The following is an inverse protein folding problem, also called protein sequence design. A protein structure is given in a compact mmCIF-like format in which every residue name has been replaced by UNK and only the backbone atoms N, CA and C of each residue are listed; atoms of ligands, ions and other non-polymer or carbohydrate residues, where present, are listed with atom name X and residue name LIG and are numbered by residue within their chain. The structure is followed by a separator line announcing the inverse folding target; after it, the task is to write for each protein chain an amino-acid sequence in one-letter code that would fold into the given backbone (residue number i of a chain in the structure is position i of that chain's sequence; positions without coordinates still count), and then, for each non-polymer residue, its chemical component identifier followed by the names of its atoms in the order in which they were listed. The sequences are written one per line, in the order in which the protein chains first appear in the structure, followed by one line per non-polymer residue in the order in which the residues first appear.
data_IF_647293886095
#
_entry.id   IF_647293886095
#
_cell.length_a   1.000
_cell.length_b   1.000
_cell.length_c   1.000
_cell.angle_alpha   90.00
_cell.angle_beta   90.00
_cell.angle_gamma   90.00
#
_symmetry.space_group_name_H-M   'P 1'
#
loop_
_entity.id
_entity.type
_entity.pdbx_description
1 polymer ?
#
# COMPACT_ATOMS: atom_id res chain seq x y z
N UNK A 1 10.37 36.09 7.77
CA UNK A 1 8.60 36.57 7.30
C UNK A 1 8.35 35.03 7.75
N UNK A 2 7.47 35.08 8.99
CA UNK A 2 7.18 33.94 10.07
C UNK A 2 6.10 32.91 9.03
N UNK A 3 6.71 32.01 8.63
CA UNK A 3 6.07 30.70 8.08
C UNK A 3 5.16 30.33 9.30
N UNK A 4 3.94 30.94 9.03
CA UNK A 4 2.58 30.25 9.13
C UNK A 4 2.33 28.94 8.46
N UNK A 5 2.74 27.50 9.24
CA UNK A 5 2.26 26.29 8.72
C UNK A 5 1.10 26.57 8.53
N UNK A 6 0.31 26.33 7.28
CA UNK A 6 -0.73 26.44 6.83
C UNK A 6 -1.24 24.92 7.62
N UNK A 7 -2.33 25.29 8.33
CA UNK A 7 -2.47 23.81 8.99
C UNK A 7 -3.28 22.70 8.16
N UNK A 8 -3.01 21.90 7.28
CA UNK A 8 -3.03 20.99 6.43
C UNK A 8 -4.63 19.96 6.81
N UNK A 9 -4.69 20.07 8.04
CA UNK A 9 -6.22 19.19 8.57
C UNK A 9 -5.56 19.33 9.88
N UNK A 10 -6.82 18.66 10.86
CA UNK A 10 -6.65 18.53 12.14
C UNK A 10 -6.67 17.23 12.76
N UNK A 11 -6.27 17.62 13.97
CA UNK A 11 -5.85 15.84 14.95
C UNK A 11 -6.93 14.78 15.11
N UNK A 12 -8.28 15.57 14.79
CA UNK A 12 -9.29 14.72 14.74
C UNK A 12 -10.29 14.87 13.63
N UNK A 13 -9.64 15.21 12.93
CA UNK A 13 -10.00 14.98 10.83
C UNK A 13 -10.14 13.18 11.03
N UNK A 14 -11.29 12.69 10.25
CA UNK A 14 -11.81 11.16 10.25
C UNK A 14 -10.85 10.48 8.86
N UNK A 15 -10.74 11.59 7.60
CA UNK A 15 -10.15 11.19 6.70
C UNK A 15 -9.46 12.18 6.04
N UNK A 16 -8.41 12.08 5.64
CA UNK A 16 -7.53 13.36 4.62
C UNK A 16 -6.85 12.75 3.53
N UNK A 17 -7.16 14.13 2.64
CA UNK A 17 -6.78 13.42 1.43
C UNK A 17 -4.69 13.74 1.44
N UNK A 18 -4.61 12.56 0.06
CA UNK A 18 -3.00 12.25 -0.06
C UNK A 18 -2.74 13.42 -0.36
N UNK A 19 -3.02 14.99 -0.88
CA UNK A 19 -2.28 15.65 -1.76
C UNK A 19 -1.87 16.75 0.18
N UNK A 20 -2.57 16.72 0.82
CA UNK A 20 -2.55 17.47 2.19
C UNK A 20 -1.86 16.06 3.35
N UNK A 21 -1.22 15.18 2.98
CA UNK A 21 0.23 14.46 3.58
C UNK A 21 0.92 14.61 3.17
N UNK A 22 1.90 14.45 3.72
CA UNK A 22 3.30 14.81 3.81
C UNK A 22 4.20 13.70 4.71
N UNK A 23 5.35 13.44 4.57
CA UNK A 23 6.26 12.34 5.43
C UNK A 23 6.43 12.60 6.73
N UNK A 24 5.96 13.92 7.63
CA UNK A 24 5.82 14.17 8.93
C UNK A 24 4.56 13.51 9.42
N UNK A 25 3.73 12.85 8.93
CA UNK A 25 2.51 12.28 9.12
C UNK A 25 2.19 11.12 9.93
N UNK A 26 3.15 10.47 9.33
CA UNK A 26 3.72 8.79 10.22
C UNK A 26 2.49 8.51 11.30
N UNK A 27 2.78 9.09 12.03
CA UNK A 27 1.65 8.99 13.40
C UNK A 27 0.30 9.48 13.00
N UNK A 28 -0.27 10.15 12.03
CA UNK A 28 -1.29 10.21 11.95
C UNK A 28 -2.10 8.96 10.76
N UNK A 29 -1.19 9.03 9.43
CA UNK A 29 -1.91 8.10 8.72
C UNK A 29 -0.81 6.50 8.25
N UNK A 30 0.03 6.30 9.05
CA UNK A 30 1.47 5.52 8.88
C UNK A 30 2.41 5.72 7.78
N UNK A 31 3.21 5.64 7.66
CA UNK A 31 4.31 5.59 6.54
C UNK A 31 4.14 5.23 4.93
N UNK A 32 3.44 4.29 4.74
CA UNK A 32 3.09 3.92 3.33
C UNK A 32 2.21 5.25 3.06
N UNK A 33 0.73 5.74 3.82
CA UNK A 33 -0.12 6.93 3.38
C UNK A 33 0.73 8.68 3.45
N UNK A 34 1.56 8.45 3.98
CA UNK A 34 2.59 9.80 4.55
C UNK A 34 3.67 9.94 3.51
N UNK A 35 4.01 8.85 3.16
CA UNK A 35 4.91 8.69 1.86
C UNK A 35 4.00 8.74 0.34
N UNK A 36 3.20 8.12 0.23
CA UNK A 36 1.86 8.45 -1.12
C UNK A 36 1.98 10.12 -1.27
N UNK A 37 1.37 10.34 0.08
CA UNK A 37 1.29 11.56 0.28
C UNK A 37 2.80 12.76 -0.20
N UNK A 38 3.08 12.40 0.63
CA UNK A 38 4.38 13.41 0.16
C UNK A 38 5.14 12.96 -1.80
N UNK A 39 4.84 11.80 -2.73
CA UNK A 39 5.28 11.88 -3.54
C UNK A 39 4.22 12.98 -3.86
N UNK A 40 2.87 12.63 -3.76
CA UNK A 40 1.77 13.47 -4.29
C UNK A 40 2.28 14.96 -4.41
N UNK A 41 2.93 15.36 -3.26
CA UNK A 41 2.30 17.08 -2.97
C UNK A 41 4.04 17.44 -3.34
N UNK A 42 4.69 17.03 -3.62
CA UNK A 42 6.43 17.52 -3.84
C UNK A 42 6.59 16.94 -5.21
N UNK A 43 6.52 15.72 -5.73
CA UNK A 43 6.79 15.13 -6.96
C UNK A 43 5.75 15.03 -8.39
N UNK A 44 4.70 15.70 -8.13
CA UNK A 44 3.92 15.66 -9.49
C UNK A 44 4.36 16.90 -10.17
N UNK A 45 4.75 17.62 -9.75
CA UNK A 45 5.31 19.27 -10.37
C UNK A 45 6.38 18.48 -11.24
N UNK A 46 7.55 17.40 -10.73
CA UNK A 46 8.68 16.79 -11.73
C UNK A 46 8.37 15.53 -12.28
N UNK A 47 7.24 15.98 -12.79
CA UNK A 47 6.56 14.49 -13.72
C UNK A 47 6.16 12.97 -12.82
N UNK A 48 6.19 12.47 -11.50
CA UNK A 48 5.94 11.72 -11.18
C UNK A 48 4.59 11.57 -11.08
N UNK A 49 3.94 10.31 -11.28
CA UNK A 49 2.66 10.10 -11.63
C UNK A 49 2.32 9.12 -10.15
N UNK A 50 1.23 9.70 -9.37
CA UNK A 50 1.04 8.49 -8.39
C UNK A 50 -0.29 9.00 -8.37
N UNK A 51 -1.16 8.15 -7.94
CA UNK A 51 -2.87 8.06 -8.64
C UNK A 51 -2.98 8.26 -6.79
N UNK A 52 -4.25 9.78 -6.65
CA UNK A 52 -4.77 10.21 -6.05
C UNK A 52 -5.76 9.29 -5.03
N UNK A 53 -5.73 9.79 -4.16
CA UNK A 53 -6.78 8.88 -2.75
C UNK A 53 -6.97 9.77 -1.51
N UNK A 54 -7.05 9.15 -0.72
CA UNK A 54 -7.56 9.68 0.29
C UNK A 54 -7.24 8.31 1.99
N UNK A 55 -6.81 8.91 2.63
CA UNK A 55 -6.36 8.21 4.33
C UNK A 55 -7.20 8.15 5.30
N UNK A 56 -7.46 7.18 5.70
CA UNK A 56 -8.32 7.51 7.42
C UNK A 56 -7.20 8.01 8.28
N UNK A 57 -7.50 8.27 9.29
CA UNK A 57 -6.40 8.51 10.06
C UNK A 57 -6.28 7.85 11.62
N UNK A 58 -5.37 7.50 12.43
CA UNK A 58 -5.41 7.14 13.43
C UNK A 58 -6.17 7.66 14.92
N UNK A 59 -6.41 8.76 14.50
CA UNK A 59 -8.07 9.04 15.53
C UNK A 59 -9.30 8.25 15.39
N UNK A 60 -9.26 8.25 13.49
CA UNK A 60 -10.49 7.78 13.44
C UNK A 60 -10.63 5.59 13.43
N UNK A 61 -9.26 5.32 13.33
CA UNK A 61 -9.03 3.87 13.95
C UNK A 61 -9.43 4.18 15.16
N UNK A 62 -8.65 4.52 16.35
CA UNK A 62 -9.32 5.15 17.50
C UNK A 62 -10.18 5.20 18.46
N UNK A 63 -11.07 6.49 17.53
CA UNK A 63 -12.61 6.17 17.69
C UNK A 63 -13.50 5.10 17.42
N UNK A 64 -13.09 4.46 16.35
CA UNK A 64 -13.75 3.36 16.10
C UNK A 64 -13.59 1.99 16.90
N UNK A 65 -12.29 1.86 17.26
CA UNK A 65 -12.65 0.72 18.85
C UNK A 65 -12.89 1.35 19.91
N UNK A 66 -12.91 2.66 20.20
CA UNK A 66 -13.99 3.35 21.55
C UNK A 66 -15.14 2.69 21.31
N UNK A 67 -15.65 2.25 20.22
CA UNK A 67 -17.43 2.26 20.32
C UNK A 67 -17.88 0.90 20.90
N UNK A 68 -19.09 1.24 21.64
CA UNK A 68 -19.68 -0.42 22.11
C UNK A 68 -18.67 -1.27 23.10
N UNK A 69 -17.37 -0.33 23.77
CA UNK A 69 -16.49 -1.80 24.29
C UNK A 69 -15.78 -2.27 23.62
N UNK A 70 -15.78 -2.16 22.38
CA UNK A 70 -14.69 -2.95 21.33
C UNK A 70 -13.47 -3.08 22.32
N UNK A 71 -12.50 -1.78 22.39
CA UNK A 71 -11.69 -1.80 22.97
C UNK A 71 -11.54 -2.69 24.46
N UNK A 72 -12.16 -2.59 25.43
CA UNK A 72 -11.75 -3.25 26.27
C UNK A 72 -12.27 -4.42 26.42
N UNK A 73 -13.21 -5.43 25.53
CA UNK A 73 -13.74 -6.79 25.14
C UNK A 73 -12.22 -6.90 24.55
N UNK A 74 -11.22 -6.61 23.60
CA UNK A 74 -10.09 -6.92 23.23
C UNK A 74 -9.15 -7.00 23.71
N UNK A 75 -8.78 -5.81 24.61
CA UNK A 75 -8.34 -6.32 25.55
C UNK A 75 -8.22 -7.06 26.25
N UNK A 76 -9.25 -7.17 27.00
CA UNK A 76 -9.70 -8.87 28.02
C UNK A 76 -9.53 -10.03 27.73
N UNK A 77 -9.61 -9.55 25.99
CA UNK A 77 -9.11 -11.39 25.28
C UNK A 77 -7.30 -11.51 25.21
N UNK A 78 -7.26 -10.50 24.89
CA UNK A 78 -5.49 -10.42 24.65
C UNK A 78 -4.73 -10.42 26.15
N UNK A 79 -5.03 -10.25 27.57
CA UNK A 79 -4.51 -9.89 28.44
C UNK A 79 -4.62 -11.62 29.22
N UNK A 80 -5.58 -12.31 28.51
CA UNK A 80 -5.46 -13.87 29.23
C UNK A 80 -4.82 -14.62 27.67
N UNK A 81 -4.31 -14.30 26.71
CA UNK A 81 -3.32 -15.26 25.69
C UNK A 81 -2.39 -15.48 25.92
N UNK A 82 -2.23 -16.36 25.89
CA UNK A 82 -1.17 -17.40 26.32
C UNK A 82 -0.32 -17.37 24.35
N UNK A 83 0.41 -16.35 24.18
CA UNK A 83 0.92 -16.17 22.33
C UNK A 83 1.74 -17.03 21.62
N UNK A 84 2.40 -17.96 22.90
CA UNK A 84 3.31 -19.22 22.39
C UNK A 84 1.99 -20.36 22.14
N UNK A 85 1.06 -20.84 22.35
CA UNK A 85 -0.17 -21.35 22.04
C UNK A 85 -0.84 -20.66 21.22
N UNK A 86 -0.40 -21.50 20.28
CA UNK A 86 -1.12 -21.41 18.67
C UNK A 86 -2.54 -21.49 18.48
N UNK A 87 -2.89 -22.68 19.07
CA UNK A 87 -4.59 -22.70 18.98
C UNK A 87 -5.17 -21.89 19.90
N UNK A 88 -4.78 -20.85 21.36
CA UNK A 88 -5.44 -20.14 21.26
C UNK A 88 -4.77 -18.72 20.98
N UNK A 89 -4.21 -18.70 20.11
CA UNK A 89 -3.88 -17.59 19.48
C UNK A 89 -4.69 -17.12 18.00
N UNK A 90 -4.36 -18.97 17.24
CA UNK A 90 -5.71 -18.86 16.05
C UNK A 90 -7.04 -18.67 16.37
N UNK A 91 -7.87 -19.05 17.52
CA UNK A 91 -9.45 -18.45 18.09
C UNK A 91 -9.55 -17.43 19.18
N UNK A 92 -8.45 -16.81 18.99
CA UNK A 92 -8.74 -15.40 19.75
C UNK A 92 -8.81 -14.39 19.06
N UNK A 93 -7.45 -14.51 18.17
CA UNK A 93 -7.73 -13.34 16.69
C UNK A 93 -8.91 -14.12 15.84
N UNK A 94 -9.30 -14.53 15.63
CA UNK A 94 -10.15 -14.93 14.81
C UNK A 94 -11.50 -14.27 15.70
N UNK A 95 -11.58 -14.79 16.78
CA UNK A 95 -12.89 -13.45 17.53
C UNK A 95 -12.77 -12.45 17.60
N UNK A 96 -11.72 -11.33 17.65
CA UNK A 96 -11.60 -10.15 17.87
C UNK A 96 -12.07 -9.49 16.63
N UNK A 97 -10.94 -10.11 15.20
CA UNK A 97 -11.45 -9.83 14.16
C UNK A 97 -13.54 -10.02 13.95
N UNK A 98 -13.71 -10.99 14.30
CA UNK A 98 -14.93 -10.91 13.76
C UNK A 98 -15.80 -9.56 14.67
N UNK A 99 -15.34 -9.48 15.31
CA UNK A 99 -16.13 -8.29 16.74
C UNK A 99 -15.63 -7.04 15.81
N UNK A 100 -14.54 -7.28 15.40
CA UNK A 100 -14.52 -5.68 14.45
C UNK A 100 -15.30 -5.93 13.69
N UNK A 101 -14.82 -7.15 12.47
CA UNK A 101 -15.90 -6.69 11.18
C UNK A 101 -17.57 -6.96 11.95
N UNK A 102 -18.10 -7.05 12.79
CA UNK A 102 -19.27 -6.39 13.36
C UNK A 102 -19.97 -5.16 14.33
N UNK A 103 -18.36 -4.51 14.24
CA UNK A 103 -18.69 -3.12 14.72
C UNK A 103 -19.07 -2.55 13.33
N UNK A 104 -20.22 -1.53 13.72
CA UNK A 104 -20.19 -0.29 12.30
C UNK A 104 -19.06 0.81 12.42
N UNK A 105 -19.11 1.37 11.51
CA UNK A 105 -17.82 2.45 11.47
C UNK A 105 -18.43 3.28 11.98
N UNK A 106 -18.07 4.30 12.84
CA UNK A 106 -18.20 5.87 13.29
C UNK A 106 -19.31 6.52 12.28
N UNK A 107 -20.24 6.74 12.69
CA UNK A 107 -21.11 7.70 11.68
C UNK A 107 -19.94 9.02 11.14
N UNK A 108 -19.67 9.60 11.43
CA UNK A 108 -18.29 10.73 11.00
C UNK A 108 -17.46 10.74 10.40
N UNK A 109 -16.99 8.81 10.66
CA UNK A 109 -15.92 7.87 10.22
C UNK A 109 -16.68 7.85 8.31
N UNK A 110 -17.79 7.56 8.45
CA UNK A 110 -18.35 6.65 7.56
C UNK A 110 -18.96 8.22 6.35
N UNK A 111 -19.41 8.84 7.04
CA UNK A 111 -19.71 10.17 6.17
C UNK A 111 -18.49 10.98 5.53
N UNK A 112 -17.25 10.82 6.13
CA UNK A 112 -16.45 11.54 5.48
C UNK A 112 -15.52 11.25 4.59
N UNK A 113 -15.71 9.35 4.84
CA UNK A 113 -15.31 8.57 3.32
C UNK A 113 -16.32 8.60 2.15
N UNK A 114 -17.15 8.61 2.73
CA UNK A 114 -18.55 8.74 1.48
C UNK A 114 -18.50 10.41 0.68
N UNK A 115 -18.26 11.30 1.46
CA UNK A 115 -17.68 12.57 1.09
C UNK A 115 -16.60 12.66 -0.12
N UNK A 116 -15.54 11.81 0.45
CA UNK A 116 -14.02 12.01 -0.30
C UNK A 116 -14.19 10.90 -1.53
N UNK A 117 -14.71 9.48 -1.16
CA UNK A 117 -15.04 9.15 -2.00
C UNK A 117 -15.64 9.56 -3.41
N UNK A 118 -17.19 10.00 -3.05
CA UNK A 118 -17.70 10.85 -3.54
C UNK A 118 -16.94 11.90 -4.77
N UNK A 119 -16.08 12.49 -4.16
CA UNK A 119 -15.06 13.46 -5.16
C UNK A 119 -14.31 12.61 -5.61
N UNK A 120 -13.97 11.70 -4.88
CA UNK A 120 -12.70 10.88 -6.14
C UNK A 120 -13.11 10.16 -7.43
N UNK A 121 -14.42 9.72 -7.25
CA UNK A 121 -15.14 9.19 -8.14
C UNK A 121 -16.12 9.87 -9.24
N UNK A 122 -15.80 10.69 -8.84
CA UNK A 122 -16.73 11.93 -9.83
C UNK A 122 -16.38 11.71 -11.07
N UNK A 123 -17.44 11.66 -12.04
CA UNK A 123 -16.96 11.49 -13.53
C UNK A 123 -16.92 10.46 -13.92
N UNK A 124 -16.33 8.87 -13.19
CA UNK A 124 -15.84 8.16 -13.49
C UNK A 124 -16.48 6.76 -12.63
N UNK A 125 -17.73 6.53 -12.85
CA UNK A 125 -18.39 5.18 -12.30
C UNK A 125 -18.04 3.96 -12.22
N UNK A 126 -17.02 3.74 -13.25
CA UNK A 126 -16.70 2.39 -13.55
C UNK A 126 -15.30 2.67 -12.95
N UNK A 127 -14.75 3.27 -11.94
CA UNK A 127 -13.49 3.77 -11.73
C UNK A 127 -13.69 2.58 -10.62
N UNK A 128 -12.14 1.19 -10.00
CA UNK A 128 -12.07 0.83 -8.83
C UNK A 128 -10.94 1.41 -8.16
N UNK A 129 -11.03 1.07 -6.63
CA UNK A 129 -9.85 1.55 -5.75
C UNK A 129 -8.99 0.23 -5.01
N UNK A 130 -8.36 0.45 -4.49
CA UNK A 130 -7.17 0.28 -3.96
C UNK A 130 -7.21 0.41 -2.32
N UNK A 131 -8.10 -0.64 -1.19
CA UNK A 131 -7.78 -0.25 -0.07
C UNK A 131 -6.35 -1.20 0.51
N UNK A 132 -5.72 -0.25 1.15
CA UNK A 132 -4.05 -0.29 1.72
C UNK A 132 -4.11 -0.19 3.08
N UNK A 133 -3.35 -1.33 3.77
CA UNK A 133 -3.52 -0.87 5.21
C UNK A 133 -1.86 0.07 5.23
N UNK A 134 -1.46 0.43 6.36
CA UNK A 134 -0.80 1.31 6.73
C UNK A 134 -0.48 1.54 8.38
N UNK A 135 0.29 1.47 8.94
CA UNK A 135 0.62 1.66 10.43
C UNK A 135 1.77 2.62 10.56
N UNK A 136 1.41 3.19 11.84
CA UNK A 136 1.71 3.85 12.42
C UNK A 136 3.25 3.57 12.97
N UNK A 137 3.27 2.52 13.10
CA UNK A 137 4.50 1.76 13.70
C UNK A 137 5.95 1.12 12.82
N UNK A 138 5.92 1.99 11.73
CA UNK A 138 6.53 1.76 10.93
C UNK A 138 8.30 1.80 11.25
N UNK A 139 8.60 2.66 12.15
CA UNK A 139 9.80 3.13 12.43
C UNK A 139 10.50 2.64 13.50
N UNK A 140 10.32 1.15 13.70
CA UNK A 140 10.88 0.33 14.93
C UNK A 140 11.93 -0.39 14.01
N UNK A 141 13.46 -0.28 14.16
CA UNK A 141 14.47 -1.24 12.90
C UNK A 141 14.22 -2.44 12.80
N UNK A 142 13.19 -2.76 13.59
CA UNK A 142 12.82 -4.52 13.41
C UNK A 142 11.66 -4.70 13.28
N UNK A 143 10.42 -3.49 13.03
CA UNK A 143 9.15 -4.14 12.91
C UNK A 143 9.01 -3.80 11.61
N UNK A 144 9.42 -4.24 10.57
CA UNK A 144 8.87 -4.85 9.17
C UNK A 144 7.60 -5.50 9.23
N UNK A 145 6.15 -4.87 9.35
CA UNK A 145 4.75 -5.35 9.71
C UNK A 145 4.71 -5.36 7.90
N UNK A 146 6.02 -5.09 7.11
CA UNK A 146 5.77 -4.92 5.77
C UNK A 146 5.50 -6.58 5.16
N UNK A 147 4.36 -6.72 4.40
CA UNK A 147 3.82 -7.98 3.55
C UNK A 147 3.15 -8.77 4.99
N UNK A 148 2.71 -8.08 6.08
CA UNK A 148 1.27 -8.52 7.32
C UNK A 148 0.37 -8.35 6.93
N UNK A 149 0.05 -6.98 6.00
CA UNK A 149 -1.16 -6.33 6.67
C UNK A 149 -1.53 -6.15 4.81
N UNK A 150 -2.56 -5.95 5.30
CA UNK A 150 -4.16 -6.18 4.01
C UNK A 150 -4.32 -5.62 3.30
N UNK A 151 -4.44 -5.81 1.91
CA UNK A 151 -4.71 -5.08 0.80
C UNK A 151 -5.64 -5.66 -0.38
N UNK A 152 -6.76 -5.02 -0.47
CA UNK A 152 -7.22 -5.51 -1.75
C UNK A 152 -7.77 -4.35 -2.37
N UNK A 153 -7.70 -5.03 -3.78
CA UNK A 153 -7.55 -4.44 -4.95
C UNK A 153 -9.00 -4.82 -5.65
N UNK A 154 -9.13 -4.03 -6.75
CA UNK A 154 -9.91 -3.77 -7.53
C UNK A 154 -11.80 -3.48 -6.92
N UNK A 155 -11.46 -2.80 -5.85
CA UNK A 155 -12.92 -2.50 -4.76
C UNK A 155 -13.58 -1.34 -5.91
N UNK A 156 -14.54 -1.70 -5.81
CA UNK A 156 -16.32 -1.08 -6.74
C UNK A 156 -17.37 -0.56 -6.10
N UNK A 157 -17.38 0.40 -6.20
CA UNK A 157 -18.76 1.31 -5.16
C UNK A 157 -18.14 1.68 -3.50
N UNK A 158 -18.79 2.40 -3.18
CA UNK A 158 -18.95 3.10 -1.57
C UNK A 158 -18.77 1.98 -0.62
N UNK A 159 -20.21 1.65 -0.79
CA UNK A 159 -20.34 0.49 0.12
C UNK A 159 -19.35 -0.80 0.48
N UNK A 160 -18.84 -1.56 -0.69
CA UNK A 160 -17.34 -2.37 -0.92
C UNK A 160 -16.58 -1.54 0.04
N UNK A 161 -15.58 -0.50 -0.59
CA UNK A 161 -15.02 0.46 -0.05
C UNK A 161 -15.61 0.81 1.71
N UNK A 162 -16.42 1.13 2.15
CA UNK A 162 -16.43 1.00 3.69
C UNK A 162 -16.62 -0.77 4.57
N UNK A 163 -16.83 -1.33 2.75
CA UNK A 163 -16.15 -2.90 4.32
C UNK A 163 -15.28 -3.27 3.86
N UNK A 164 -14.30 -3.27 2.88
CA UNK A 164 -12.96 -3.12 3.22
C UNK A 164 -12.05 -2.53 3.92
N UNK A 165 -12.67 -1.09 4.10
CA UNK A 165 -11.94 -0.46 5.18
C UNK A 165 -12.06 -1.25 6.95
N UNK A 166 -13.01 -1.59 7.19
CA UNK A 166 -12.99 -2.45 8.39
C UNK A 166 -12.34 -3.56 7.96
N UNK A 167 -12.16 -4.08 7.07
CA UNK A 167 -11.21 -5.67 7.08
C UNK A 167 -10.24 -4.90 7.33
N UNK A 168 -9.46 -4.14 6.49
CA UNK A 168 -8.46 -3.44 6.86
C UNK A 168 -8.26 -3.03 8.43
N UNK A 169 -9.00 -2.94 8.87
CA UNK A 169 -8.92 -2.58 10.67
C UNK A 169 -8.86 -3.66 11.46
N UNK A 170 -9.56 -4.69 10.43
CA UNK A 170 -9.76 -6.65 11.38
C UNK A 170 -8.02 -6.62 11.23
N UNK A 171 -7.52 -6.71 9.99
CA UNK A 171 -5.83 -7.00 9.90
C UNK A 171 -5.11 -6.95 10.68
N UNK A 172 -5.12 -5.62 11.42
CA UNK A 172 -4.86 -5.22 12.41
C UNK A 172 -4.55 -6.79 13.97
N UNK A 173 -5.34 -7.36 13.85
CA UNK A 173 -5.40 -8.67 14.95
C UNK A 173 -5.12 -10.03 13.93
N UNK A 174 -4.70 -9.99 13.20
CA UNK A 174 -4.09 -11.07 12.21
C UNK A 174 -3.32 -11.90 13.69
N UNK A 175 -3.20 -13.17 13.06
CA UNK A 175 -2.99 -14.11 14.40
C UNK A 175 -1.37 -13.48 14.53
N UNK A 176 -0.62 -13.51 13.48
CA UNK A 176 1.15 -12.95 13.24
C UNK A 176 0.90 -11.74 13.78
N UNK A 177 -0.29 -10.73 13.94
CA UNK A 177 0.58 -8.93 14.31
C UNK A 177 -0.15 -9.13 15.53
N UNK A 178 -0.69 -9.78 15.81
CA UNK A 178 -0.71 -10.47 17.57
C UNK A 178 0.15 -10.48 18.14
N UNK A 179 0.94 -12.21 17.45
CA UNK A 179 1.94 -12.83 18.33
C UNK A 179 3.21 -11.87 18.52
N UNK A 180 3.57 -11.06 17.02
CA UNK A 180 4.28 -10.14 16.45
C UNK A 180 4.63 -9.20 18.32
N UNK A 181 3.40 -8.31 18.64
CA UNK A 181 2.93 -7.46 19.25
C UNK A 181 3.37 -7.97 20.51
N UNK A 182 3.00 -9.16 21.15
CA UNK A 182 3.60 -9.50 22.24
C UNK A 182 4.87 -9.88 22.41
N UNK A 183 5.25 -10.54 22.27
CA UNK A 183 6.58 -10.98 21.76
C UNK A 183 7.92 -9.61 21.70
N UNK A 184 6.93 -8.33 21.18
CA UNK A 184 7.67 -7.47 21.41
C UNK A 184 7.86 -6.35 22.46
N UNK A 185 6.71 -6.99 23.10
CA UNK A 185 6.73 -6.12 24.34
C UNK A 185 5.46 -5.24 24.47
N UNK A 186 5.12 -4.82 22.97
CA UNK A 186 4.23 -3.63 22.48
C UNK A 186 2.53 -3.16 23.12
N UNK A 187 2.52 -2.67 24.23
CA UNK A 187 0.55 -2.40 24.54
C UNK A 187 0.40 -2.26 23.27
N UNK A 188 -0.91 -3.41 23.34
CA UNK A 188 -1.83 -3.51 22.00
C UNK A 188 -2.72 -2.23 21.63
N UNK A 189 -2.85 -1.11 22.47
CA UNK A 189 -3.53 -0.17 22.33
C UNK A 189 -2.34 1.33 21.34
N UNK A 190 -1.12 1.34 21.36
CA UNK A 190 -0.06 2.01 20.77
C UNK A 190 -0.08 2.09 19.76
N UNK A 191 -0.35 0.96 18.64
CA UNK A 191 -0.21 1.14 17.26
C UNK A 191 -1.65 1.40 16.73
N UNK A 192 -1.59 2.34 15.74
CA UNK A 192 -3.00 2.34 15.28
C UNK A 192 -2.40 2.07 14.34
N UNK A 193 -3.79 1.89 12.83
CA UNK A 193 -3.70 1.57 11.43
C UNK A 193 -4.55 2.77 10.59
N UNK A 194 -3.99 2.82 9.84
CA UNK A 194 -4.49 3.56 8.63
C UNK A 194 -5.12 2.82 7.94
N UNK A 195 -6.02 3.00 6.54
CA UNK A 195 -6.42 2.75 5.49
C UNK A 195 -6.53 3.79 4.56
N UNK A 196 -5.52 3.37 3.60
CA UNK A 196 -5.64 3.82 2.75
C UNK A 196 -6.63 3.86 1.37
N UNK A 197 -7.18 4.77 0.82
CA UNK A 197 -8.06 4.60 -0.19
C UNK A 197 -7.65 5.09 -2.05
N UNK A 198 -6.88 4.36 -2.37
CA UNK A 198 -6.43 4.85 -3.92
C UNK A 198 -6.75 4.65 -4.73
N UNK A 199 -6.92 5.14 -6.04
CA UNK A 199 -7.60 4.81 -7.27
C UNK A 199 -6.89 3.99 -8.04
N UNK A 200 -7.11 2.51 -8.87
CA UNK A 200 -6.49 1.81 -9.01
C UNK A 200 -5.73 2.24 -11.12
N UNK A 201 -4.98 1.74 -10.78
CA UNK A 201 -4.43 1.52 -12.04
C UNK A 201 -4.69 0.64 -12.87
N UNK A 202 -4.75 0.65 -14.33
CA UNK A 202 -5.33 -0.14 -15.01
C UNK A 202 -4.04 -1.46 -15.59
N UNK A 203 -2.77 -1.85 -14.91
CA UNK A 203 -1.89 -2.51 -15.09
C UNK A 203 -2.70 -3.91 -14.81
N UNK A 204 -3.58 -4.50 -15.06
CA UNK A 204 -4.81 -5.47 -15.64
C UNK A 204 -4.44 -5.53 -16.99
N UNK A 205 -4.29 -4.70 -17.81
CA UNK A 205 -4.17 -4.97 -19.30
C UNK A 205 -2.78 -4.16 -19.62
N UNK A 206 -2.15 -4.06 -18.37
CA UNK A 206 -0.37 -3.47 -18.72
C UNK A 206 0.52 -4.59 -18.13
N UNK A 207 1.18 -3.58 -17.96
CA UNK A 207 2.72 -4.18 -16.90
C UNK A 207 2.42 -4.01 -15.40
N UNK A 208 3.16 -4.03 -14.35
CA UNK A 208 3.57 -3.50 -13.22
C UNK A 208 4.69 -4.32 -12.98
N UNK A 209 5.09 -3.73 -11.29
CA UNK A 209 6.01 -4.59 -11.27
C UNK A 209 6.81 -3.64 -10.17
N UNK A 210 8.57 -3.81 -9.60
CA UNK A 210 9.05 -3.01 -8.52
C UNK A 210 10.07 -2.45 -8.92
N UNK A 211 10.61 -1.21 -8.22
CA UNK A 211 11.93 -0.62 -8.29
C UNK A 211 12.71 -0.48 -7.57
N UNK A 212 13.90 -0.86 -7.31
CA UNK A 212 14.90 -0.52 -6.47
C UNK A 212 16.11 0.40 -7.11
N UNK A 213 16.46 1.50 -6.41
CA UNK A 213 17.59 2.62 -6.95
C UNK A 213 18.81 1.96 -6.50
N UNK A 214 18.81 0.79 -5.87
CA UNK A 214 20.66 0.68 -5.99
C UNK A 214 20.29 -1.09 -6.25
N UNK A 215 21.24 -2.30 -6.87
CA UNK A 215 21.36 -3.50 -6.90
C UNK A 215 21.19 -4.15 -5.42
N UNK A 216 20.20 -4.75 -5.30
CA UNK A 216 19.51 -5.44 -4.01
C UNK A 216 20.25 -6.79 -3.64
N UNK A 217 21.38 -7.31 -4.56
CA UNK A 217 21.77 -8.50 -4.22
C UNK A 217 23.39 -8.01 -3.67
N UNK A 218 24.17 -7.06 -4.42
CA UNK A 218 25.39 -6.21 -4.10
C UNK A 218 25.87 -5.15 -3.30
N UNK A 219 24.47 -4.45 -3.18
CA UNK A 219 24.32 -3.12 -2.86
C UNK A 219 25.23 -1.63 -3.90
N UNK A 220 24.84 -2.62 -4.25
CA UNK A 220 25.52 -1.00 -5.67
C UNK A 220 24.73 -0.35 -5.97
N UNK A 221 25.05 0.82 -5.74
CA UNK A 221 23.77 2.16 -5.74
C UNK A 221 24.18 3.13 -6.97
N UNK A 222 24.77 2.66 -8.04
CA UNK A 222 25.15 3.42 -9.45
C UNK A 222 23.96 2.83 -10.21
N UNK A 223 23.28 2.34 -9.53
CA UNK A 223 21.96 1.01 -10.83
C UNK A 223 21.10 1.62 -10.23
N UNK A 224 19.59 1.56 -11.24
CA UNK A 224 18.33 1.31 -10.72
C UNK A 224 18.04 0.12 -11.33
N UNK A 225 17.36 -0.92 -10.34
CA UNK A 225 17.27 -2.54 -10.48
C UNK A 225 15.41 -2.23 -11.03
N UNK A 226 14.88 -2.52 -12.04
CA UNK A 226 13.67 -2.34 -12.54
C UNK A 226 12.89 -3.98 -12.62
N UNK A 227 12.39 -4.68 -12.05
CA UNK A 227 11.24 -5.89 -12.30
C UNK A 227 9.68 -5.51 -13.01
N UNK A 228 9.76 -6.42 -13.70
CA UNK A 228 8.22 -6.10 -14.16
C UNK A 228 7.38 -7.31 -14.92
N UNK A 229 5.86 -7.57 -14.88
CA UNK A 229 5.41 -8.38 -15.16
C UNK A 229 3.79 -8.03 -15.94
N UNK A 230 3.40 -8.82 -16.50
CA UNK A 230 1.92 -8.40 -16.90
C UNK A 230 1.14 -8.46 -15.86
N UNK A 231 -0.04 -7.85 -15.83
CA UNK A 231 -0.91 -7.61 -14.52
C UNK A 231 -0.86 -6.63 -13.73
N UNK A 232 -1.18 -6.93 -12.46
CA UNK A 232 -1.28 -6.25 -11.33
C UNK A 232 -0.09 -6.56 -10.42
N UNK A 233 0.54 -5.59 -10.44
CA UNK A 233 1.90 -6.19 -9.22
C UNK A 233 2.06 -6.86 -8.60
N UNK A 234 0.92 -7.14 -7.29
CA UNK A 234 0.72 -8.06 -6.02
C UNK A 234 1.81 -9.71 -6.63
N UNK A 235 1.68 -10.10 -7.66
CA UNK A 235 2.31 -11.16 -8.37
C UNK A 235 3.82 -11.31 -7.88
N UNK A 236 4.19 -9.56 -8.31
CA UNK A 236 5.92 -9.53 -8.03
C UNK A 236 6.02 -9.32 -6.66
N UNK A 237 5.18 -8.38 -6.34
CA UNK A 237 5.10 -8.15 -4.67
C UNK A 237 5.74 -9.24 -3.81
N UNK A 238 4.70 -10.16 -4.21
CA UNK A 238 4.67 -11.80 -3.45
C UNK A 238 5.85 -12.56 -3.43
N UNK A 239 6.48 -12.11 -4.88
CA UNK A 239 7.04 -13.38 -5.21
C UNK A 239 7.00 -14.63 -6.27
N UNK A 240 5.36 -14.16 -6.35
CA UNK A 240 4.53 -15.51 -6.94
C UNK A 240 4.50 -15.02 -8.82
N UNK A 241 5.71 -14.38 -9.29
CA UNK A 241 5.76 -14.57 -10.57
C UNK A 241 7.70 -14.64 -10.57
N UNK A 242 8.15 -15.21 -11.60
CA UNK A 242 9.61 -14.72 -12.17
C UNK A 242 9.05 -13.89 -13.89
N UNK A 243 9.86 -12.25 -12.86
CA UNK A 243 9.61 -11.02 -13.38
C UNK A 243 11.00 -11.19 -14.71
N UNK A 244 10.40 -9.97 -15.66
CA UNK A 244 11.47 -9.23 -16.50
C UNK A 244 12.29 -8.37 -15.21
N UNK A 245 13.93 -8.48 -15.84
CA UNK A 245 14.46 -7.59 -15.15
C UNK A 245 15.42 -6.65 -15.59
N UNK A 246 15.65 -5.09 -15.85
CA UNK A 246 16.15 -4.53 -16.27
C UNK A 246 17.24 -3.69 -15.11
N UNK A 247 18.45 -3.63 -15.65
CA UNK A 247 19.01 -2.81 -14.91
C UNK A 247 19.38 -1.19 -16.01
N UNK A 248 19.53 0.12 -14.78
CA UNK A 248 19.32 0.39 -15.62
C UNK A 248 20.48 1.55 -14.96
N UNK A 249 21.80 2.36 -15.92
CA UNK A 249 23.36 2.68 -15.00
C UNK A 249 22.94 4.02 -14.70
N UNK A 250 23.09 4.39 -13.37
CA UNK A 250 22.16 6.17 -13.32
C UNK A 250 23.25 7.12 -13.92
N UNK A 251 24.99 7.27 -14.44
CA UNK A 251 25.58 8.09 -14.50
C UNK A 251 25.10 8.61 -15.81
N UNK A 252 24.69 7.05 -16.76
CA UNK A 252 24.61 7.51 -18.35
C UNK A 252 23.00 8.05 -18.27
N UNK A 253 21.54 7.87 -17.14
CA UNK A 253 20.73 8.33 -17.30
C UNK A 253 20.65 9.78 -17.40
N UNK A 254 21.46 9.98 -16.28
CA UNK A 254 21.78 11.39 -15.85
C UNK A 254 22.12 12.45 -16.70
N UNK A 255 23.55 11.85 -17.68
CA UNK A 255 23.76 12.55 -18.90
C UNK A 255 22.52 12.55 -20.11
N UNK A 256 21.54 11.50 -20.25
CA UNK A 256 20.69 11.91 -21.27
C UNK A 256 20.96 10.66 -22.26
N UNK A 257 22.35 9.69 -21.98
CA UNK A 257 22.22 8.82 -22.72
C UNK A 257 21.58 7.67 -22.17
N UNK A 258 21.70 6.26 -23.56
CA UNK A 258 21.34 5.15 -23.40
C UNK A 258 21.59 4.61 -21.80
N UNK A 259 20.84 3.94 -21.30
CA UNK A 259 21.19 3.63 -19.65
C UNK A 259 20.71 2.66 -19.68
N UNK A 260 19.92 1.45 -20.43
CA UNK A 260 19.89 0.30 -20.17
C UNK A 260 21.24 -1.25 -20.35
N UNK A 261 21.88 -1.39 -19.24
CA UNK A 261 22.83 -2.03 -19.07
C UNK A 261 22.75 -3.47 -19.17
N UNK A 262 21.65 -4.18 -18.91
CA UNK A 262 21.17 -5.37 -18.52
C UNK A 262 19.70 -5.26 -18.94
N UNK A 263 19.30 -6.79 -19.54
CA UNK A 263 18.08 -7.22 -19.85
C UNK A 263 17.81 -8.82 -19.06
N UNK A 264 16.92 -8.85 -18.48
CA UNK A 264 16.68 -10.79 -18.56
C UNK A 264 15.36 -10.93 -18.57
N UNK A 265 14.76 -12.02 -19.34
CA UNK A 265 13.25 -12.48 -19.78
C UNK A 265 12.79 -13.03 -18.38
N UNK A 266 11.47 -12.70 -18.07
CA UNK A 266 11.17 -13.77 -16.92
C UNK A 266 10.30 -14.52 -17.76
N UNK A 267 9.87 -15.51 -16.78
CA UNK A 267 9.15 -16.75 -17.82
C UNK A 267 7.78 -16.07 -17.28
N UNK A 268 7.49 -15.23 -16.39
CA UNK A 268 6.13 -14.61 -16.17
C UNK A 268 4.58 -15.20 -16.45
N UNK A 269 4.58 -16.56 -15.88
CA UNK A 269 3.64 -17.54 -16.13
C UNK A 269 2.67 -17.43 -15.61
N UNK A 270 2.42 -16.34 -14.91
CA UNK A 270 1.02 -16.00 -14.25
C UNK A 270 0.83 -14.78 -14.01
N UNK A 271 -0.53 -14.21 -14.36
CA UNK A 271 -0.65 -12.65 -14.11
C UNK A 271 -2.06 -12.42 -13.41
N UNK A 272 -1.68 -11.17 -12.89
CA UNK A 272 -3.19 -11.45 -12.07
C UNK A 272 -4.13 -10.29 -12.77
N UNK A 273 -5.09 -10.24 -12.89
CA UNK A 273 -6.22 -9.52 -13.64
C UNK A 273 -7.18 -8.87 -12.77
N UNK A 274 -8.46 -8.10 -12.62
CA UNK A 274 -9.51 -7.80 -12.24
C UNK A 274 -10.40 -8.88 -12.29
N UNK A 275 -11.33 -9.49 -11.66
CA UNK A 275 -12.11 -10.71 -11.66
C UNK A 275 -13.01 -10.54 -12.58
N UNK A 276 -14.14 -11.01 -13.14
CA UNK A 276 -15.46 -10.59 -14.32
C UNK A 276 -16.45 -10.22 -13.02
N UNK A 277 -17.49 -9.77 -13.35
CA UNK A 277 -18.38 -8.90 -12.23
C UNK A 277 -19.54 -10.45 -12.35
N UNK A 278 -19.23 -10.28 -10.74
CA UNK A 278 -20.01 -11.74 -10.08
C UNK A 278 -19.44 -12.35 -10.04
N UNK A 279 -17.91 -12.31 -9.46
CA UNK A 279 -17.27 -13.33 -9.29
C UNK A 279 -17.04 -13.27 -7.94
N UNK A 280 -16.66 -14.48 -6.83
CA UNK A 280 -16.14 -14.16 -5.30
C UNK A 280 -15.51 -13.58 -5.18
N UNK A 281 -14.43 -13.07 -5.98
CA UNK A 281 -13.50 -12.61 -5.89
C UNK A 281 -12.69 -11.48 -6.36
N UNK A 282 -12.50 -10.52 -5.87
CA UNK A 282 -12.53 -8.92 -6.94
C UNK A 282 -11.26 -9.53 -7.93
N UNK A 283 -10.37 -9.69 -7.71
CA UNK A 283 -9.43 -10.39 -8.84
C UNK A 283 -8.87 -11.73 -9.01
N UNK A 284 -8.28 -12.17 -9.87
CA UNK A 284 -7.62 -13.66 -10.13
C UNK A 284 -6.31 -13.76 -10.94
N UNK A 285 -5.81 -14.83 -10.27
CA UNK A 285 -4.83 -14.66 -11.51
C UNK A 285 -5.00 -15.78 -11.95
N UNK A 286 -4.17 -15.65 -13.57
CA UNK A 286 -4.39 -16.24 -14.48
C UNK A 286 -2.96 -16.81 -15.39
N UNK A 287 -3.24 -17.75 -16.07
CA UNK A 287 -1.80 -18.25 -16.88
C UNK A 287 -1.69 -16.84 -18.20
N UNK A 288 -0.78 -16.47 -17.94
CA UNK A 288 0.05 -15.76 -18.99
C UNK A 288 -0.07 -16.19 -20.68
N UNK A 289 -0.83 -15.56 -21.42
CA UNK A 289 0.27 -16.04 -22.83
C UNK A 289 1.30 -16.27 -23.49
N UNK A 290 1.53 -17.59 -23.90
CA UNK A 290 2.76 -17.55 -24.75
C UNK A 290 3.72 -17.21 -25.26
N UNK A 291 2.83 -15.90 -26.11
CA UNK A 291 3.05 -14.57 -27.06
C UNK A 291 3.51 -13.49 -26.06
N UNK A 292 3.01 -13.61 -24.70
CA UNK A 292 3.36 -12.47 -24.11
C UNK A 292 4.57 -13.17 -22.97
N UNK A 293 4.34 -14.12 -22.50
CA UNK A 293 5.76 -14.88 -21.98
C UNK A 293 7.23 -14.82 -22.68
N UNK A 294 7.13 -15.12 -24.19
CA UNK A 294 8.36 -14.82 -24.79
C UNK A 294 8.68 -13.14 -25.13
N UNK A 295 8.66 -12.36 -24.63
CA UNK A 295 8.07 -10.73 -24.44
C UNK A 295 8.39 -10.15 -23.43
N UNK A 296 9.20 -9.06 -23.61
CA UNK A 296 9.43 -7.87 -22.30
C UNK A 296 8.04 -7.85 -22.16
N UNK A 297 7.97 -7.49 -21.03
CA UNK A 297 6.87 -6.56 -20.34
C UNK A 297 6.67 -4.94 -20.55
N UNK A 298 8.42 -4.71 -20.88
CA UNK A 298 8.48 -3.11 -20.76
C UNK A 298 9.15 -3.09 -21.70
N UNK A 299 9.18 -1.42 -23.02
CA UNK A 299 10.25 -0.93 -24.11
C UNK A 299 11.27 -0.33 -23.28
N UNK A 300 12.10 0.09 -24.27
CA UNK A 300 13.29 0.51 -23.61
C UNK A 300 12.86 2.24 -23.57
N UNK A 301 12.07 2.41 -23.80
CA UNK A 301 11.78 4.29 -23.41
C UNK A 301 11.28 4.16 -21.92
N UNK A 302 10.72 3.20 -21.57
CA UNK A 302 9.66 2.84 -20.71
C UNK A 302 10.20 2.83 -19.35
N UNK A 303 11.30 1.49 -19.37
CA UNK A 303 12.24 1.68 -18.85
C UNK A 303 12.98 2.56 -18.33
N UNK A 304 13.27 3.40 -19.18
CA UNK A 304 14.06 5.07 -18.61
C UNK A 304 13.23 5.97 -18.38
N UNK A 305 12.25 5.84 -18.49
CA UNK A 305 11.20 6.72 -18.12
C UNK A 305 10.71 6.47 -16.65
N UNK A 306 10.57 5.13 -16.38
CA UNK A 306 10.77 4.76 -15.19
C UNK A 306 12.04 5.00 -14.05
N UNK A 307 13.08 4.36 -14.68
CA UNK A 307 14.29 4.95 -13.61
C UNK A 307 14.69 6.01 -13.59
N UNK A 308 14.05 7.11 -14.50
CA UNK A 308 13.92 8.88 -14.57
C UNK A 308 12.62 8.89 -12.73
N UNK A 309 12.06 8.58 -13.04
CA UNK A 309 10.92 8.24 -11.87
C UNK A 309 11.70 7.86 -10.08
N UNK A 310 12.26 7.05 -10.45
CA UNK A 310 13.03 6.31 -9.42
C UNK A 310 14.20 7.36 -8.88
N UNK A 311 15.02 7.79 -9.85
CA UNK A 311 16.14 9.30 -9.20
C UNK A 311 15.59 10.62 -8.85
N UNK A 312 14.14 10.41 -9.12
CA UNK A 312 13.87 11.57 -8.65
C UNK A 312 12.76 10.91 -7.38
N UNK A 313 12.50 10.67 -7.13
CA UNK A 313 12.17 9.90 -6.44
C UNK A 313 13.12 9.80 -4.79
N UNK A 314 14.17 8.52 -5.25
CA UNK A 314 15.77 9.06 -4.09
C UNK A 314 16.30 9.89 -3.84
N UNK A 315 16.22 10.91 -5.04
CA UNK A 315 16.36 12.50 -4.91
C UNK A 315 15.97 13.32 -3.77
N UNK A 316 14.25 13.25 -3.67
CA UNK A 316 13.95 13.37 -3.04
C UNK A 316 14.02 13.29 -1.66
N UNK A 317 13.68 11.76 -1.37
CA UNK A 317 14.23 11.25 -0.22
C UNK A 317 15.19 11.12 1.21
N UNK A 318 16.52 11.49 -0.31
CA UNK A 318 18.20 11.69 0.09
C UNK A 318 18.44 9.97 0.45
N UNK A 319 17.82 8.74 0.31
CA UNK A 319 18.43 7.42 0.61
C UNK A 319 17.78 6.41 -0.62
N UNK A 320 18.24 5.40 -0.91
CA UNK A 320 17.80 3.91 -1.31
C UNK A 320 16.78 4.15 -1.17
N UNK A 321 15.51 3.83 -2.48
CA UNK A 321 14.18 3.45 -2.34
C UNK A 321 13.90 2.25 -3.18
N UNK A 322 12.52 1.91 -2.48
CA UNK A 322 11.63 0.35 -2.68
C UNK A 322 10.66 1.19 -3.20
N UNK A 323 9.96 0.28 -4.42
CA UNK A 323 9.38 1.96 -5.18
C UNK A 323 8.39 1.10 -6.33
N UNK A 324 7.02 0.27 -5.69
CA UNK A 324 6.13 -0.34 -6.97
C UNK A 324 5.76 1.04 -8.02
N UNK A 325 5.54 0.25 -8.80
CA UNK A 325 4.96 0.75 -9.64
C UNK A 325 3.56 -0.18 -11.25
N UNK A 326 3.35 0.82 -11.92
CA UNK A 326 1.82 0.33 -12.57
C UNK A 326 1.78 1.13 -13.76
N UNK A 327 1.65 0.53 -14.86
CA UNK A 327 1.05 1.06 -16.67
C UNK A 327 -0.35 0.21 -16.96
#
# INVERSE_FOLDING_TARGET
MSNQSQVRFSDTDWVVPFERLRMQDVDVVGGKNASLGEMISQLTASGVRVPGGFATTAYAFRQFLQQGGLDARIRQALNQLDADDVRALASTGASIRQWVLETPLPAGLEHSIREHFGKLAAGQPDASFAVRSSATAEDLPDASFAGQQETYLNVTGIDAVLDKVRHVFASMFNDRAISYRVHQGFEHHQVALSAGIQRMVRSDLGAAGVMFTLDTESGFEDVVFITSSYGLGETVVQGAVNPDEFYVFKPTLRAGKSAVIRRNLGSKLLRMEFAPPGSAHLVQTVDTPSELRNRYSLGDAEVTELAKFALTIEQHYGRPMDIEWGK
#
